data_IF_714947524564
#
_entry.id   IF_714947524564
#
_cell.length_a   1.000
_cell.length_b   1.000
_cell.length_c   1.000
_cell.angle_alpha   90.00
_cell.angle_beta   90.00
_cell.angle_gamma   90.00
#
_symmetry.space_group_name_H-M   'P 1'
#
loop_
_entity.id
_entity.type
_entity.pdbx_description
1 polymer ?
#
# COMPACT_ATOMS: atom_id res chain seq x y z
N UNK A 1 -18.34 -1.43 2.73
CA UNK A 1 -17.91 -1.94 1.27
C UNK A 1 -16.62 -2.75 1.21
N UNK A 2 -16.74 -3.98 0.67
CA UNK A 2 -15.48 -5.23 1.03
C UNK A 2 -14.83 -4.97 -0.24
N UNK A 3 -13.76 -5.55 -0.61
CA UNK A 3 -12.86 -5.71 -1.46
C UNK A 3 -11.77 -6.91 -1.25
N UNK A 4 -11.38 -7.58 -2.37
CA UNK A 4 -10.93 -9.36 -2.26
C UNK A 4 -9.29 -9.20 -2.45
N UNK A 5 -9.00 -7.82 -3.53
CA UNK A 5 -7.92 -7.80 -4.11
C UNK A 5 -8.01 -6.75 -3.96
N UNK A 6 -5.85 -6.57 -4.55
CA UNK A 6 -5.56 -5.17 -4.73
C UNK A 6 -4.35 -5.22 -6.03
N UNK A 7 -4.72 -4.15 -6.89
CA UNK A 7 -3.80 -3.93 -8.01
C UNK A 7 -3.08 -2.98 -8.29
N UNK A 8 -1.90 -3.24 -7.73
CA UNK A 8 -0.65 -2.50 -8.02
C UNK A 8 -0.72 -1.57 -9.19
N UNK A 9 0.15 -0.64 -9.06
CA UNK A 9 1.16 0.36 -10.34
C UNK A 9 2.19 -0.66 -10.78
N UNK A 10 2.14 -0.59 -11.99
CA UNK A 10 3.68 -1.07 -11.97
C UNK A 10 4.71 -0.57 -12.27
N UNK A 11 4.98 0.64 -11.92
CA UNK A 11 6.19 1.43 -10.46
C UNK A 11 6.34 0.54 -9.44
N UNK A 12 4.89 0.16 -8.96
CA UNK A 12 5.06 -0.09 -7.31
C UNK A 12 5.51 -1.56 -7.66
N UNK A 13 5.14 -2.19 -8.94
CA UNK A 13 5.42 -3.53 -9.15
C UNK A 13 7.05 -4.20 -9.01
N UNK A 14 7.04 -3.29 -9.98
CA UNK A 14 8.59 -3.39 -10.16
C UNK A 14 9.77 -2.90 -9.29
N UNK A 15 9.34 -2.27 -8.56
CA UNK A 15 10.38 -1.95 -7.39
C UNK A 15 10.21 -2.67 -6.32
N UNK A 16 8.83 -3.38 -5.84
CA UNK A 16 8.67 -4.55 -4.81
C UNK A 16 10.19 -5.54 -5.60
N UNK A 17 9.74 -5.70 -6.98
CA UNK A 17 10.38 -7.05 -7.28
C UNK A 17 12.18 -6.58 -7.06
N UNK A 18 12.69 -5.20 -7.33
CA UNK A 18 13.63 -5.12 -7.19
C UNK A 18 13.81 -5.35 -5.59
N UNK A 19 13.15 -5.19 -4.85
CA UNK A 19 13.55 -4.98 -3.12
C UNK A 19 13.37 -6.37 -2.93
N UNK A 20 12.47 -7.56 -3.35
CA UNK A 20 12.64 -8.72 -2.97
C UNK A 20 13.96 -9.29 -3.35
N UNK A 21 14.45 -8.85 -4.41
CA UNK A 21 15.56 -9.70 -4.88
C UNK A 21 16.93 -9.04 -3.75
N UNK A 22 16.44 -8.08 -3.76
CA UNK A 22 17.90 -7.64 -2.77
C UNK A 22 17.30 -7.72 -1.08
N UNK A 23 16.14 -8.17 -0.25
CA UNK A 23 16.25 -8.41 0.64
C UNK A 23 15.85 -9.67 1.03
N UNK A 24 15.33 -10.24 0.15
CA UNK A 24 14.61 -11.45 0.61
C UNK A 24 13.35 -12.01 1.05
N UNK A 25 12.84 -10.43 0.99
CA UNK A 25 11.48 -10.29 1.75
C UNK A 25 10.80 -10.29 0.94
N UNK A 26 9.21 -11.12 0.78
CA UNK A 26 8.13 -10.96 0.12
C UNK A 26 7.44 -9.98 -0.44
N UNK A 27 6.84 -9.44 -1.47
CA UNK A 27 6.49 -8.10 -1.63
C UNK A 27 5.05 -8.03 -0.86
N UNK A 28 4.28 -8.77 -0.16
CA UNK A 28 3.56 -8.66 0.55
C UNK A 28 3.68 -7.95 2.14
N UNK A 29 4.75 -8.25 2.33
CA UNK A 29 5.30 -8.29 3.40
C UNK A 29 5.79 -6.54 3.38
N UNK A 30 6.85 -6.44 2.07
CA UNK A 30 7.40 -5.14 1.69
C UNK A 30 5.92 -3.68 1.94
N UNK A 31 5.12 -4.21 1.68
CA UNK A 31 3.53 -3.47 0.89
C UNK A 31 3.48 -3.47 2.64
N UNK A 32 3.15 -4.07 3.61
CA UNK A 32 2.83 -3.86 4.83
C UNK A 32 4.00 -2.43 5.56
N UNK A 33 4.90 -2.77 5.50
CA UNK A 33 6.15 -1.77 5.49
C UNK A 33 5.67 -0.45 5.00
N UNK A 34 5.61 -0.53 3.86
CA UNK A 34 5.81 0.73 3.18
C UNK A 34 4.21 1.46 3.48
N UNK A 35 3.37 0.47 3.74
CA UNK A 35 1.76 0.83 4.30
C UNK A 35 1.76 2.23 5.10
N UNK A 36 3.11 1.17 6.32
CA UNK A 36 3.22 2.32 7.63
C UNK A 36 4.13 3.59 7.45
N UNK A 37 4.52 3.55 6.51
CA UNK A 37 5.37 4.33 5.82
C UNK A 37 4.73 5.20 5.61
N UNK A 38 4.37 5.36 4.52
CA UNK A 38 2.95 6.71 3.64
C UNK A 38 2.02 6.83 4.80
N UNK A 39 1.74 6.38 5.52
CA UNK A 39 0.72 6.95 6.95
C UNK A 39 1.33 8.16 7.60
N UNK A 40 2.72 7.97 7.80
CA UNK A 40 3.63 8.90 7.95
C UNK A 40 3.46 10.27 7.48
N UNK A 41 3.37 9.96 5.97
CA UNK A 41 3.50 11.46 5.42
C UNK A 41 1.64 12.05 5.32
N UNK A 42 2.27 13.40 5.59
CA UNK A 42 0.33 13.84 5.76
C UNK A 42 -0.07 14.16 4.77
N UNK A 43 0.42 14.08 3.91
CA UNK A 43 -0.40 14.31 2.62
C UNK A 43 -1.05 13.56 2.36
N UNK A 44 -2.24 13.85 1.70
CA UNK A 44 -3.24 12.86 0.75
C UNK A 44 -2.77 12.18 -0.35
N UNK A 45 -2.69 11.00 -0.52
CA UNK A 45 -2.38 10.33 -2.12
C UNK A 45 -3.42 9.95 -2.43
N UNK A 46 -2.85 10.43 -4.12
CA UNK A 46 -4.36 10.26 -4.93
C UNK A 46 -4.64 9.08 -5.63
N UNK A 47 -5.38 8.39 -5.70
CA UNK A 47 -5.43 7.23 -6.29
C UNK A 47 -4.94 7.63 -7.90
N UNK A 48 -5.87 8.18 -8.58
CA UNK A 48 -5.34 8.72 -9.40
C UNK A 48 -4.35 8.55 -10.52
N UNK A 49 -3.25 8.98 -9.30
CA UNK A 49 -1.87 9.00 -10.33
C UNK A 49 -0.96 7.49 -9.95
N UNK A 50 -2.07 6.47 -9.97
CA UNK A 50 -1.24 5.25 -9.85
C UNK A 50 -2.24 4.02 -10.57
N UNK A 51 -1.59 3.88 -11.68
CA UNK A 51 -1.92 3.13 -12.56
C UNK A 51 -2.21 2.01 -11.72
N UNK A 52 -3.52 1.02 -12.71
CA UNK A 52 -3.58 -0.79 -12.18
C UNK A 52 -2.98 -1.40 -13.27
N UNK A 53 -1.82 -1.42 -14.05
CA UNK A 53 -1.05 -2.37 -14.65
C UNK A 53 -0.01 -3.60 -13.89
N UNK A 54 0.05 -3.39 -12.68
CA UNK A 54 0.99 -4.07 -12.04
C UNK A 54 0.48 -5.22 -11.56
N UNK A 55 1.23 -5.79 -10.47
CA UNK A 55 0.62 -6.84 -9.77
C UNK A 55 -0.59 -6.97 -8.77
N UNK A 56 -1.36 -7.77 -9.00
CA UNK A 56 -2.51 -7.93 -8.61
C UNK A 56 -2.74 -8.84 -6.89
N UNK A 57 -3.02 -8.37 -5.82
CA UNK A 57 -2.53 -9.05 -4.47
C UNK A 57 -4.03 -9.33 -4.02
N UNK A 58 -4.05 -10.77 -3.37
CA UNK A 58 -4.85 -10.75 -3.05
C UNK A 58 -5.43 -10.17 -1.49
N UNK A 59 -6.28 -9.80 -0.82
CA UNK A 59 -5.86 -9.13 0.29
C UNK A 59 -5.39 -9.66 1.43
N UNK A 60 -6.05 -10.99 1.93
CA UNK A 60 -5.66 -11.75 3.10
C UNK A 60 -3.87 -12.11 2.79
N UNK A 61 -3.29 -12.17 1.88
CA UNK A 61 -2.06 -12.84 1.31
C UNK A 61 -1.01 -11.26 1.78
N UNK A 62 -1.98 -10.06 1.64
CA UNK A 62 -1.61 -8.71 1.83
C UNK A 62 -1.33 -8.37 3.16
N UNK A 63 -2.67 -8.75 3.69
CA UNK A 63 -2.77 -8.08 5.17
C UNK A 63 -2.34 -9.41 5.91
N UNK A 64 -2.37 -10.46 5.74
CA UNK A 64 -2.06 -11.75 6.69
C UNK A 64 -2.90 -12.17 7.55
N UNK A 65 -2.74 -12.11 9.07
CA UNK A 65 -3.59 -12.16 10.41
C UNK A 65 -3.82 -11.01 10.40
N UNK A 66 -3.14 -9.98 10.34
CA UNK A 66 -3.16 -8.69 10.74
C UNK A 66 -4.22 -7.51 10.29
N UNK A 67 -5.38 -8.15 9.49
CA UNK A 67 -6.01 -7.51 8.16
C UNK A 67 -6.73 -6.92 9.07
N UNK A 68 -7.80 -6.69 9.73
CA UNK A 68 -8.40 -5.56 10.52
C UNK A 68 -7.40 -5.20 11.54
N UNK A 69 -6.19 -4.95 11.72
CA UNK A 69 -5.65 -4.12 12.21
C UNK A 69 -5.16 -3.10 11.17
N UNK A 70 -4.60 -3.65 10.10
CA UNK A 70 -4.56 -2.58 8.73
C UNK A 70 -5.58 -1.64 7.96
N UNK A 71 -6.91 -2.12 8.37
CA UNK A 71 -7.83 -1.48 8.19
C UNK A 71 -8.37 -0.64 8.74
N UNK A 72 -8.31 -0.78 9.98
CA UNK A 72 -8.98 0.20 11.32
C UNK A 72 -7.50 1.29 11.42
N UNK A 73 -6.30 1.23 10.67
CA UNK A 73 -5.23 2.09 10.39
C UNK A 73 -5.85 2.83 9.53
N UNK A 74 -6.32 2.20 8.28
CA UNK A 74 -6.88 3.28 7.24
C UNK A 74 -8.18 4.16 7.80
N UNK A 75 -8.74 3.47 8.20
CA UNK A 75 -9.87 4.46 8.84
C UNK A 75 -9.64 5.38 9.47
N UNK A 76 -8.84 5.10 10.41
CA UNK A 76 -7.89 6.61 11.59
C UNK A 76 -7.50 7.46 10.41
N UNK A 77 -6.51 7.19 9.50
CA UNK A 77 -6.21 8.17 8.53
C UNK A 77 -7.43 8.84 7.85
N UNK A 78 -8.85 7.92 7.40
CA UNK A 78 -9.48 8.66 7.03
C UNK A 78 -9.96 10.05 7.31
N UNK A 79 -10.24 9.49 8.77
CA UNK A 79 -11.08 10.62 9.77
C UNK A 79 -10.15 11.72 9.76
N UNK A 80 -9.06 11.36 9.81
CA UNK A 80 -7.77 12.30 10.09
C UNK A 80 -7.94 12.99 8.70
N UNK A 81 -7.77 12.91 7.57
CA UNK A 81 -7.70 13.03 5.98
C UNK A 81 -9.37 14.24 5.84
N UNK A 82 -10.23 13.76 6.72
CA UNK A 82 -11.78 13.97 6.32
C UNK A 82 -12.27 13.83 4.98
N UNK A 83 -12.21 12.28 4.81
CA UNK A 83 -12.30 11.23 3.99
C UNK A 83 -13.64 10.48 3.84
N UNK A 84 -14.45 9.87 2.99
CA UNK A 84 -15.56 9.10 3.71
C UNK A 84 -15.05 7.29 4.19
N UNK A 85 -15.44 7.31 5.06
CA UNK A 85 -14.68 5.85 5.98
C UNK A 85 -15.32 4.59 5.23
N UNK A 86 -16.47 4.67 4.20
CA UNK A 86 -16.87 3.53 3.06
C UNK A 86 -16.43 3.71 1.94
N UNK A 87 -16.43 4.92 1.35
CA UNK A 87 -16.46 4.95 -0.08
C UNK A 87 -14.96 5.36 -0.43
N UNK A 88 -14.23 5.98 0.37
CA UNK A 88 -12.74 6.06 -0.07
C UNK A 88 -11.72 4.94 0.55
N UNK A 89 -12.28 3.66 1.11
CA UNK A 89 -11.34 3.21 1.94
C UNK A 89 -10.43 2.10 1.31
N UNK A 90 -11.26 1.54 0.06
CA UNK A 90 -10.09 0.84 -1.34
C UNK A 90 -9.40 2.00 -1.78
N UNK A 91 -9.49 2.82 -2.43
CA UNK A 91 -9.02 3.65 -3.43
C UNK A 91 -7.95 4.32 -2.54
N UNK A 92 -8.12 4.95 -1.27
CA UNK A 92 -6.80 5.25 -0.38
C UNK A 92 -6.13 4.05 -0.07
N UNK A 93 -6.58 2.74 0.50
CA UNK A 93 -5.85 2.15 0.94
C UNK A 93 -4.88 1.00 -0.46
N UNK A 94 -5.57 1.64 -1.52
CA UNK A 94 -4.80 0.80 -2.30
C UNK A 94 -3.38 2.50 -3.00
N UNK A 95 -4.08 3.64 -2.97
CA UNK A 95 -2.93 4.56 -3.05
C UNK A 95 -1.68 4.09 -2.28
N UNK A 96 -1.91 4.55 -0.64
CA UNK A 96 -1.18 4.12 0.59
C UNK A 96 -0.12 3.21 -0.21
N UNK A 97 -0.69 2.02 -0.25
CA UNK A 97 0.36 0.74 -0.75
C UNK A 97 0.99 1.01 -1.82
N UNK A 98 0.69 1.62 -2.64
CA UNK A 98 1.30 2.17 -4.24
C UNK A 98 2.40 2.68 -3.63
N UNK A 99 2.13 4.35 -3.04
CA UNK A 99 3.04 5.12 -2.50
C UNK A 99 4.27 4.68 -1.09
N UNK A 100 3.43 3.84 -0.89
CA UNK A 100 4.43 3.35 0.42
C UNK A 100 5.29 2.42 -0.46
N UNK A 101 5.32 1.52 -1.08
CA UNK A 101 6.04 0.85 -1.91
C UNK A 101 7.14 1.58 -3.15
N UNK A 102 6.98 2.74 -3.14
CA UNK A 102 7.68 3.38 -3.87
C UNK A 102 8.88 4.53 -2.86
N UNK A 103 8.00 4.89 -2.09
CA UNK A 103 8.78 5.35 -0.82
C UNK A 103 10.13 4.44 -0.01
N UNK A 104 9.65 3.24 0.26
CA UNK A 104 10.33 2.23 0.55
C UNK A 104 11.13 1.86 0.02
N UNK A 105 11.48 1.29 -1.35
CA UNK A 105 12.21 1.58 -2.32
C UNK A 105 13.08 2.91 -2.80
N UNK A 106 12.89 3.91 -2.38
CA UNK A 106 13.77 5.09 -2.16
C UNK A 106 14.58 5.04 -0.88
N UNK A 107 14.04 4.81 -0.07
CA UNK A 107 15.02 4.17 0.96
C UNK A 107 16.27 2.98 0.96
N UNK A 108 15.72 2.03 0.71
CA UNK A 108 17.02 0.70 0.95
C UNK A 108 17.49 1.09 -0.62
N UNK A 109 17.37 1.75 -1.68
CA UNK A 109 18.12 1.31 -2.89
C UNK A 109 19.43 1.75 -2.91
N UNK A 110 19.82 2.29 -2.02
CA UNK A 110 21.11 2.93 -1.66
C UNK A 110 21.84 2.05 -0.33
N UNK A 111 21.11 0.85 0.27
CA UNK A 111 22.22 0.73 1.43
C UNK A 111 22.73 -0.45 0.95
#
# INVERSE_FOLDING_TARGET
MSFNRIRLSKSATVRLSMLKGRTGITPNILCRIGFCLSLRDPAIPKPENYDEEGQEINRYTLTGEWDKFFIALMKERLLKDGLDVNNDLFPQLRAHMNRGAISLYDRVKSL
#
